data_IF_852154467745
#
_entry.id   IF_852154467745
#
_cell.length_a   1.000
_cell.length_b   1.000
_cell.length_c   1.000
_cell.angle_alpha   90.00
_cell.angle_beta   90.00
_cell.angle_gamma   90.00
#
_symmetry.space_group_name_H-M   'P 1'
#
loop_
_entity.id
_entity.type
_entity.pdbx_description
1 polymer ?
#
# COMPACT_ATOMS: atom_id res chain seq x y z
N UNK A 1 -3.37 15.38 -14.62
CA UNK A 1 -3.59 14.69 -13.25
C UNK A 1 -4.91 15.22 -12.25
N UNK A 2 -5.94 14.73 -12.20
CA UNK A 2 -6.81 15.59 -11.14
C UNK A 2 -6.43 15.61 -9.55
N UNK A 3 -6.99 16.35 -9.29
CA UNK A 3 -6.95 16.45 -7.75
C UNK A 3 -7.79 15.87 -7.06
N UNK A 4 -7.07 14.89 -5.95
CA UNK A 4 -8.16 13.87 -5.14
C UNK A 4 -9.16 14.99 -3.95
N UNK A 5 -9.83 14.86 -3.10
CA UNK A 5 -9.92 15.62 -2.22
C UNK A 5 -9.28 14.73 -0.94
N UNK A 6 -8.93 15.56 0.20
CA UNK A 6 -8.51 14.98 0.80
C UNK A 6 -8.72 14.11 1.70
N UNK A 7 -10.25 14.35 2.65
CA UNK A 7 -10.46 12.52 2.33
C UNK A 7 -10.68 11.64 1.80
N UNK A 8 -10.41 11.63 1.00
CA UNK A 8 -10.74 10.20 -0.19
C UNK A 8 -9.24 9.35 -0.30
N UNK A 9 -8.12 10.09 0.62
CA UNK A 9 -6.74 10.15 0.35
C UNK A 9 -6.18 9.51 1.56
N UNK A 10 -5.77 7.62 1.18
CA UNK A 10 -5.70 7.02 2.69
C UNK A 10 -4.45 7.55 3.96
N UNK A 11 -3.31 7.98 2.96
CA UNK A 11 -2.22 8.59 3.70
C UNK A 11 -2.27 9.92 4.23
N UNK A 12 -3.88 10.49 4.08
CA UNK A 12 -3.94 11.61 4.70
C UNK A 12 -4.93 11.39 5.99
N UNK A 13 -5.42 10.49 6.72
CA UNK A 13 -6.26 10.08 7.57
C UNK A 13 -5.25 10.24 9.01
N UNK A 14 -5.51 10.88 9.85
CA UNK A 14 -4.90 10.98 11.11
C UNK A 14 -3.35 11.62 11.19
N UNK A 15 -3.10 12.92 10.87
CA UNK A 15 -2.38 13.82 10.90
C UNK A 15 -0.49 13.73 10.05
N UNK A 16 -1.09 12.94 8.99
CA UNK A 16 0.02 12.66 8.23
C UNK A 16 -0.31 13.89 7.06
N UNK A 17 -1.26 14.61 7.34
CA UNK A 17 -1.31 16.00 6.25
C UNK A 17 -0.89 17.00 6.72
N UNK A 18 0.11 17.36 5.26
CA UNK A 18 0.59 18.09 5.40
C UNK A 18 -0.24 19.82 5.01
N UNK A 19 -0.81 20.55 5.56
CA UNK A 19 -2.20 21.53 5.05
C UNK A 19 -1.41 22.82 3.87
N UNK A 20 0.13 22.20 3.44
CA UNK A 20 0.18 23.09 1.96
C UNK A 20 0.27 21.93 1.17
N UNK A 21 0.20 20.85 1.08
CA UNK A 21 0.22 19.87 0.39
C UNK A 21 -0.93 19.79 -0.33
N UNK A 22 -0.01 19.08 -1.79
CA UNK A 22 -1.47 19.01 -3.17
C UNK A 22 -1.42 17.46 -3.44
N UNK A 23 -2.19 16.73 -3.32
CA UNK A 23 -2.18 15.52 -3.94
C UNK A 23 -2.86 15.49 -5.21
N UNK A 24 -2.45 15.02 -6.23
CA UNK A 24 -2.60 14.54 -7.53
C UNK A 24 -2.14 13.14 -8.07
N UNK A 25 -3.39 12.21 -8.47
CA UNK A 25 -3.60 11.40 -9.30
C UNK A 25 -2.98 10.90 -10.51
N UNK A 26 -1.78 10.24 -10.74
CA UNK A 26 -1.11 9.92 -11.49
C UNK A 26 -1.39 8.79 -12.27
N UNK A 27 -2.25 7.91 -11.55
CA UNK A 27 -2.93 6.31 -12.18
C UNK A 27 -4.29 6.23 -10.84
N UNK A 28 -5.35 5.79 -12.03
CA UNK A 28 -6.49 5.58 -10.85
C UNK A 28 -7.02 4.55 -11.65
N UNK A 29 -6.91 3.20 -11.63
CA UNK A 29 -7.23 1.93 -12.53
C UNK A 29 -8.36 0.88 -11.27
N UNK A 30 -9.34 0.16 -11.61
CA UNK A 30 -10.16 -0.60 -11.57
C UNK A 30 -10.04 -1.85 -12.25
N UNK A 31 -9.42 -2.82 -11.58
CA UNK A 31 -8.86 -3.89 -11.79
C UNK A 31 -9.83 -5.43 -10.95
N UNK A 32 -10.82 -5.41 -11.68
CA UNK A 32 -12.08 -6.40 -11.14
C UNK A 32 -12.54 -5.71 -9.95
N UNK A 33 -12.16 -6.36 -8.47
CA UNK A 33 -12.34 -6.04 -7.71
C UNK A 33 -11.52 -5.51 -6.54
N UNK A 34 -10.93 -4.59 -7.53
CA UNK A 34 -9.39 -4.05 -6.93
C UNK A 34 -9.42 -2.51 -7.14
N UNK A 35 -8.97 -1.70 -6.43
CA UNK A 35 -9.21 0.09 -6.67
C UNK A 35 -7.41 0.25 -6.90
N UNK A 36 -6.86 0.17 -7.34
CA UNK A 36 -5.13 1.30 -7.42
C UNK A 36 -5.00 2.43 -7.52
N UNK A 37 -4.15 3.53 -6.52
CA UNK A 37 -4.13 4.95 -7.48
C UNK A 37 -2.77 4.98 -7.09
N UNK A 38 -1.81 5.76 -8.10
CA UNK A 38 -0.50 6.40 -7.94
C UNK A 38 -0.34 7.58 -7.54
N UNK A 39 -0.77 7.92 -6.47
CA UNK A 39 -0.45 9.08 -5.96
C UNK A 39 0.51 9.83 -5.73
N UNK A 40 0.85 11.32 -6.37
CA UNK A 40 1.78 12.11 -6.08
C UNK A 40 1.21 13.50 -5.17
N UNK A 41 1.92 13.48 -3.43
CA UNK A 41 2.17 14.64 -3.14
C UNK A 41 3.05 15.39 -3.43
N UNK A 42 2.86 16.79 -3.66
CA UNK A 42 3.99 18.06 -3.82
C UNK A 42 3.53 18.76 -2.81
N UNK A 43 4.57 19.66 -2.16
CA UNK A 43 4.87 20.69 -0.91
C UNK A 43 5.53 21.03 -0.93
N UNK A 44 5.65 22.13 -0.39
CA UNK A 44 7.20 23.30 -0.43
C UNK A 44 7.35 22.83 1.03
N UNK A 45 7.34 22.17 1.57
CA UNK A 45 7.56 22.10 2.85
C UNK A 45 8.17 20.66 2.42
N UNK A 46 8.19 19.27 1.45
CA UNK A 46 8.25 18.31 1.30
C UNK A 46 10.05 17.96 1.76
N UNK A 47 10.18 16.72 2.30
CA UNK A 47 11.88 16.78 2.55
C UNK A 47 12.35 16.06 1.51
N UNK A 48 11.74 15.58 0.15
CA UNK A 48 11.80 15.47 -0.90
C UNK A 48 13.01 16.34 -1.62
N UNK A 49 13.98 16.25 -2.06
CA UNK A 49 14.74 16.85 -3.02
C UNK A 49 13.78 17.17 -4.13
N UNK A 50 13.02 16.48 -5.28
CA UNK A 50 12.21 16.55 -5.46
C UNK A 50 11.06 17.58 -5.68
N UNK A 51 10.67 17.89 -4.70
CA UNK A 51 9.65 18.47 -3.66
C UNK A 51 8.51 17.54 -3.68
N UNK A 52 8.39 16.53 -4.02
CA UNK A 52 7.25 16.07 -4.29
C UNK A 52 7.95 14.12 -3.93
N UNK A 53 6.45 13.48 -3.58
CA UNK A 53 6.41 11.93 -3.14
C UNK A 53 5.41 11.16 -3.74
N UNK A 54 5.74 10.32 -3.95
CA UNK A 54 4.62 9.27 -4.18
C UNK A 54 4.54 8.12 -3.42
N UNK A 55 3.29 7.30 -3.71
CA UNK A 55 2.83 6.58 -2.74
C UNK A 55 1.63 5.60 -3.83
N UNK A 56 1.57 4.72 -3.58
CA UNK A 56 0.19 3.34 -4.06
C UNK A 56 -0.55 3.62 -3.02
N UNK A 57 -2.18 3.26 -3.13
CA UNK A 57 -3.29 3.35 -2.19
C UNK A 57 -3.72 1.76 -3.24
N UNK A 58 -4.12 1.05 -2.26
CA UNK A 58 -4.69 -0.69 -2.59
C UNK A 58 -5.65 -0.55 -2.08
N UNK A 59 -6.93 -0.66 -2.53
CA UNK A 59 -8.40 -0.80 -2.06
C UNK A 59 -9.15 -2.56 -2.53
N UNK A 60 -9.89 -2.77 -2.08
CA UNK A 60 -10.53 -4.03 -2.69
C UNK A 60 -9.52 -5.27 -1.86
N UNK A 61 -10.23 -6.56 -3.22
CA UNK A 61 -10.34 -7.87 -3.04
C UNK A 61 -8.37 -8.04 -3.92
N UNK A 62 -7.71 -8.99 -3.54
CA UNK A 62 -6.62 -9.17 -3.88
C UNK A 62 -6.55 -10.27 -4.56
N UNK A 63 -6.02 -10.29 -5.88
CA UNK A 63 -5.82 -11.69 -7.38
C UNK A 63 -4.64 -11.33 -7.69
N UNK A 64 -4.79 -11.95 -8.94
CA UNK A 64 -3.65 -12.49 -9.70
C UNK A 64 -3.77 -10.97 -10.75
N UNK A 65 -4.42 -10.40 -11.40
CA UNK A 65 -4.34 -9.27 -12.09
C UNK A 65 -3.86 -7.93 -11.32
N UNK A 66 -4.30 -8.18 -9.55
CA UNK A 66 -3.74 -7.29 -8.78
C UNK A 66 -2.75 -7.38 -8.66
N UNK A 67 -1.74 -8.38 -8.60
CA UNK A 67 -0.41 -8.37 -8.43
C UNK A 67 0.36 -8.27 -9.38
N UNK A 68 -0.22 -8.42 -10.75
CA UNK A 68 0.61 -7.89 -12.01
C UNK A 68 0.83 -7.12 -12.17
N UNK A 69 -0.28 -5.79 -11.27
CA UNK A 69 -0.58 -4.26 -11.64
C UNK A 69 0.87 -3.50 -10.64
N UNK A 70 0.59 -3.97 -9.69
CA UNK A 70 1.81 -3.74 -8.20
C UNK A 70 2.74 -3.84 -8.85
N UNK A 71 2.79 -5.25 -9.84
CA UNK A 71 4.55 -5.82 -10.30
C UNK A 71 5.08 -4.57 -11.13
N UNK A 72 3.65 -4.10 -12.38
CA UNK A 72 4.41 -2.93 -13.08
C UNK A 72 4.53 -1.81 -12.29
N UNK A 73 3.79 -1.30 -11.39
CA UNK A 73 3.34 -0.03 -10.64
C UNK A 73 4.70 0.21 -9.77
N UNK A 74 5.43 -0.48 -9.04
CA UNK A 74 6.26 -0.31 -7.52
C UNK A 74 7.35 0.56 -8.79
N UNK A 75 8.29 0.15 -9.55
CA UNK A 75 9.18 0.68 -10.31
C UNK A 75 8.83 2.27 -10.73
N UNK A 76 7.48 2.22 -10.97
CA UNK A 76 7.29 3.58 -11.42
C UNK A 76 7.30 4.80 -10.48
N UNK A 77 7.44 4.08 -9.27
CA UNK A 77 6.67 5.47 -7.98
C UNK A 77 8.10 6.01 -7.59
N UNK A 78 8.37 7.27 -7.77
CA UNK A 78 9.32 8.44 -8.03
C UNK A 78 9.86 7.81 -6.29
N UNK A 79 11.12 7.54 -6.47
CA UNK A 79 11.94 7.58 -5.51
C UNK A 79 12.34 9.23 -4.32
N UNK A 80 12.19 9.53 -3.13
CA UNK A 80 12.46 10.67 -2.61
C UNK A 80 13.63 10.34 -1.77
N UNK A 81 14.33 11.52 -2.27
CA UNK A 81 15.41 11.54 -2.05
C UNK A 81 15.87 12.63 -0.83
N UNK A 82 16.24 11.96 0.47
CA UNK A 82 15.88 13.22 1.68
C UNK A 82 17.24 14.70 1.69
N UNK A 83 16.32 15.38 1.30
CA UNK A 83 17.07 16.85 1.31
C UNK A 83 18.22 17.20 2.41
N UNK A 84 17.99 16.56 3.97
CA UNK A 84 18.38 16.74 4.56
C UNK A 84 19.57 16.14 5.06
N UNK A 85 20.02 14.98 3.87
CA UNK A 85 20.74 13.75 4.15
C UNK A 85 22.26 14.32 3.36
N UNK A 86 22.91 14.37 3.67
CA UNK A 86 24.60 14.78 2.95
C UNK A 86 25.03 13.59 2.53
N UNK A 87 24.58 12.53 2.97
CA UNK A 87 25.13 11.22 2.49
C UNK A 87 24.01 9.97 1.24
N UNK A 88 22.84 11.34 0.91
CA UNK A 88 21.89 11.26 -0.47
C UNK A 88 21.37 10.06 -0.12
N UNK A 89 21.12 9.93 1.39
CA UNK A 89 19.64 9.18 1.82
C UNK A 89 18.53 9.40 0.92
N UNK A 90 17.45 7.95 0.58
CA UNK A 90 16.24 7.92 0.15
C UNK A 90 15.27 7.34 1.17
N UNK A 91 13.99 7.83 1.38
CA UNK A 91 12.93 7.53 1.93
C UNK A 91 12.51 6.21 1.36
N UNK A 92 11.93 5.12 1.66
CA UNK A 92 10.94 4.19 1.08
C UNK A 92 9.90 4.55 0.06
N UNK A 93 9.55 4.37 -0.57
CA UNK A 93 7.72 4.72 -0.81
C UNK A 93 7.20 3.94 0.26
N UNK A 94 5.90 4.36 0.54
CA UNK A 94 4.37 3.98 1.12
C UNK A 94 3.55 3.20 -0.21
N UNK A 95 2.63 2.38 0.44
CA UNK A 95 1.87 1.41 0.02
C UNK A 95 0.81 1.10 1.29
N UNK A 96 -0.30 2.06 0.67
CA UNK A 96 -0.99 1.93 1.80
C UNK A 96 -2.53 0.63 1.25
N UNK A 97 -3.08 -0.08 2.46
CA UNK A 97 -3.94 -1.22 2.38
C UNK A 97 -4.87 -1.20 2.81
N UNK A 98 -5.91 -1.14 2.06
CA UNK A 98 -7.44 -1.37 3.06
C UNK A 98 -8.13 -2.91 1.78
N UNK A 99 -7.95 -3.77 2.68
CA UNK A 99 -8.55 -4.49 2.29
C UNK A 99 -9.00 -6.13 2.60
N UNK A 100 -9.97 -6.72 2.25
CA UNK A 100 -10.97 -7.78 3.26
C UNK A 100 -9.49 -9.22 2.97
N UNK A 101 -8.86 -9.11 1.87
CA UNK A 101 -8.29 -10.27 1.42
C UNK A 101 -8.78 -10.87 0.19
N UNK A 102 -8.71 -12.04 -0.50
CA UNK A 102 -8.56 -12.31 -1.53
C UNK A 102 -7.53 -13.71 -1.14
N UNK A 103 -6.90 -13.80 -2.93
CA UNK A 103 -6.41 -15.55 -2.71
C UNK A 103 -5.23 -15.38 -2.21
N UNK A 104 -4.58 -15.85 -1.41
CA UNK A 104 -3.75 -16.56 -0.56
C UNK A 104 -2.83 -15.84 -1.26
N UNK A 105 -2.35 -17.04 -2.15
CA UNK A 105 -1.18 -17.21 -3.17
C UNK A 105 -0.82 -15.56 -3.89
N UNK A 106 -1.53 -14.82 -4.07
CA UNK A 106 -1.39 -12.86 -4.14
C UNK A 106 -1.14 -12.93 -2.93
N UNK A 107 -2.16 -13.25 -2.11
CA UNK A 107 -1.03 -12.50 -0.85
C UNK A 107 0.32 -12.17 -0.49
N UNK A 108 0.75 -13.36 -1.05
CA UNK A 108 2.44 -13.82 -0.87
C UNK A 108 3.24 -13.50 -1.80
N UNK A 109 2.58 -13.55 -3.04
CA UNK A 109 3.37 -12.65 -3.99
C UNK A 109 3.64 -11.50 -4.10
N UNK A 110 2.62 -11.10 -3.75
CA UNK A 110 2.45 -9.29 -3.43
C UNK A 110 3.46 -8.91 -2.33
N UNK A 111 3.16 -9.59 -1.27
CA UNK A 111 4.21 -9.23 -0.12
C UNK A 111 5.79 -9.45 -0.28
N UNK A 112 6.08 -10.20 -1.41
CA UNK A 112 7.03 -10.51 -1.85
C UNK A 112 8.05 -9.20 -2.99
N UNK A 113 6.81 -8.68 -3.05
CA UNK A 113 7.39 -7.97 -4.46
C UNK A 113 7.51 -6.42 -3.23
N UNK A 114 6.82 -6.21 -2.13
CA UNK A 114 6.67 -5.12 -1.15
C UNK A 114 8.04 -5.22 -0.72
N UNK A 115 8.61 -6.32 -0.51
CA UNK A 115 10.31 -7.07 0.05
C UNK A 115 10.72 -6.27 -1.11
N UNK A 116 11.26 -7.02 -2.53
CA UNK A 116 12.05 -6.51 -3.36
C UNK A 116 11.86 -5.60 -4.08
N UNK A 117 11.16 -4.47 -3.69
CA UNK A 117 11.34 -2.92 -3.92
C UNK A 117 11.48 -1.88 -2.54
N UNK A 118 11.63 -2.84 -1.41
CA UNK A 118 11.81 -2.37 -0.38
C UNK A 118 11.08 -0.80 -0.28
N UNK A 119 9.35 -1.65 0.06
CA UNK A 119 8.37 -0.95 0.04
C UNK A 119 8.36 -0.90 2.08
N UNK A 120 7.31 0.12 2.53
CA UNK A 120 6.64 0.73 3.24
C UNK A 120 5.23 0.27 3.18
N UNK A 121 4.92 -0.48 4.47
CA UNK A 121 3.33 -1.13 3.80
C UNK A 121 2.21 0.12 5.14
N UNK A 122 1.64 0.33 5.01
CA UNK A 122 1.10 1.00 5.90
C UNK A 122 -0.69 1.05 5.79
N UNK A 123 -1.77 1.06 6.93
CA UNK A 123 -2.81 1.01 7.05
C UNK A 123 -3.81 1.73 8.07
N UNK A 124 -4.39 2.86 7.50
CA UNK A 124 -4.52 3.83 8.06
C UNK A 124 -5.79 3.35 8.84
N UNK A 125 -5.90 4.86 9.59
CA UNK A 125 -7.14 4.77 10.79
C UNK A 125 -8.51 4.39 9.62
N UNK A 126 -9.35 3.46 10.82
CA UNK A 126 -10.25 3.23 10.26
C UNK A 126 -10.01 2.48 9.16
N UNK A 127 -9.19 1.63 8.27
CA UNK A 127 -9.31 0.79 7.86
C UNK A 127 -8.68 -0.92 8.25
N UNK A 128 -9.10 -1.79 7.43
CA UNK A 128 -9.00 -2.86 7.55
C UNK A 128 -7.95 -3.67 6.74
N UNK A 129 -6.83 -4.42 7.06
CA UNK A 129 -6.21 -5.07 6.00
C UNK A 129 -6.43 -6.46 6.88
N UNK A 130 -7.00 -7.75 5.79
CA UNK A 130 -7.29 -9.02 6.72
C UNK A 130 -7.41 -9.75 5.79
N UNK A 131 -6.63 -11.46 5.87
CA UNK A 131 -6.13 -12.62 5.09
C UNK A 131 -5.38 -12.09 4.38
N UNK A 132 -5.31 -12.55 3.21
CA UNK A 132 -4.24 -11.92 2.13
C UNK A 132 -3.57 -11.34 2.16
N UNK A 133 -4.36 -10.25 2.17
CA UNK A 133 -3.67 -8.66 2.83
C UNK A 133 -2.58 -8.56 3.75
N UNK A 134 -3.21 -9.08 5.09
CA UNK A 134 -2.51 -9.33 6.31
C UNK A 134 -1.10 -9.76 5.91
N UNK A 135 -0.82 -11.35 4.64
CA UNK A 135 0.44 -11.66 4.71
C UNK A 135 1.37 -10.85 3.68
N UNK A 136 0.06 -10.20 2.79
CA UNK A 136 0.80 -8.84 1.73
C UNK A 136 1.61 -7.64 2.99
N UNK A 137 0.72 -7.29 3.90
CA UNK A 137 1.51 -6.27 4.70
C UNK A 137 2.56 -6.78 5.17
N UNK A 138 2.98 -8.22 5.51
CA UNK A 138 3.71 -8.28 6.57
C UNK A 138 5.12 -8.16 5.48
N UNK A 139 5.04 -8.09 4.00
CA UNK A 139 5.93 -8.47 3.18
C UNK A 139 6.52 -6.43 3.36
N UNK A 140 6.06 -5.46 3.50
CA UNK A 140 6.67 -4.53 4.03
C UNK A 140 8.21 -4.47 4.61
N UNK A 141 9.11 -3.66 4.44
CA UNK A 141 10.46 -3.85 5.27
C UNK A 141 10.50 -2.81 6.22
N UNK A 142 9.03 -2.05 6.54
CA UNK A 142 9.08 -0.89 7.46
C UNK A 142 7.13 -1.56 7.63
N UNK A 143 7.14 -1.21 8.95
CA UNK A 143 5.09 -1.73 8.74
C UNK A 143 4.88 -0.83 9.81
N UNK A 144 3.77 0.21 9.27
CA UNK A 144 3.17 1.17 10.35
C UNK A 144 1.41 0.63 10.25
N UNK A 145 0.86 0.99 11.28
CA UNK A 145 -0.90 0.76 11.39
C UNK A 145 -1.23 1.94 12.25
N UNK A 146 -2.12 2.73 12.18
CA UNK A 146 -3.03 3.41 13.22
C UNK A 146 -3.77 2.77 14.06
N UNK A 147 -3.80 3.29 15.37
CA UNK A 147 -4.47 3.06 16.68
C UNK A 147 -5.30 1.72 16.32
N UNK A 148 -6.33 2.96 15.84
CA UNK A 148 -7.96 2.47 15.17
C UNK A 148 -7.83 1.79 14.10
N UNK A 149 -6.63 1.14 12.91
CA UNK A 149 -6.66 0.24 11.98
C UNK A 149 -6.71 -1.51 12.55
N UNK A 150 -7.29 -2.17 11.63
CA UNK A 150 -7.45 -3.13 11.61
C UNK A 150 -6.58 -4.42 10.78
N UNK A 151 -5.23 -5.26 11.61
CA UNK A 151 -4.80 -6.39 10.88
C UNK A 151 -5.34 -7.56 11.28
N UNK A 152 -5.70 -8.08 10.03
CA UNK A 152 -6.60 -9.58 10.69
C UNK A 152 -6.31 -10.92 9.81
N UNK A 153 -5.46 -12.21 10.71
CA UNK A 153 -5.33 -13.12 10.46
C UNK A 153 -6.19 -14.03 10.95
N UNK A 154 -6.72 -14.59 9.92
CA UNK A 154 -7.24 -16.23 10.06
C UNK A 154 -6.86 -17.44 9.32
N UNK A 155 -7.71 -18.64 9.63
CA UNK A 155 -6.92 -19.77 8.83
C UNK A 155 -7.45 -19.88 7.30
N UNK A 156 -7.10 -20.04 6.41
CA UNK A 156 -7.99 -20.08 4.80
C UNK A 156 -8.50 -21.12 4.72
N UNK A 157 -9.38 -20.68 3.98
CA UNK A 157 -10.50 -21.95 3.86
C UNK A 157 -10.72 -21.66 2.12
N UNK A 158 -11.80 -23.04 1.77
CA UNK A 158 -11.94 -23.17 0.13
C UNK A 158 -13.16 -22.40 0.27
N UNK A 159 -13.54 -22.11 -1.53
CA UNK A 159 -14.81 -21.37 -1.61
C UNK A 159 -15.75 -21.77 -1.26
N UNK A 160 -15.75 -22.98 -0.65
CA UNK A 160 -16.99 -23.80 -0.31
C UNK A 160 -17.27 -23.94 1.19
N UNK A 161 -16.14 -22.44 2.10
CA UNK A 161 -16.46 -21.97 2.80
C UNK A 161 -15.87 -23.79 4.44
N UNK A 162 -14.82 -24.32 3.66
CA UNK A 162 -14.24 -25.46 4.84
C UNK A 162 -12.68 -24.67 4.90
N UNK A 163 -12.81 -24.69 6.07
CA UNK A 163 -11.44 -24.23 6.65
C UNK A 163 -10.20 -25.11 6.29
N UNK A 164 -9.19 -24.93 5.79
CA UNK A 164 -7.96 -25.77 5.70
C UNK A 164 -7.36 -25.82 6.78
N UNK A 165 -6.49 -26.75 7.05
CA UNK A 165 -5.53 -27.20 7.89
C UNK A 165 -4.37 -26.80 7.87
N UNK A 166 -3.78 -25.61 8.57
CA UNK A 166 -2.42 -24.91 8.38
C UNK A 166 -1.29 -26.16 7.84
N UNK A 167 -1.51 -27.21 8.88
CA UNK A 167 -0.77 -29.05 8.48
C UNK A 167 -0.82 -29.09 7.13
N UNK A 168 -1.84 -29.02 5.97
CA UNK A 168 -1.68 -29.43 5.21
C UNK A 168 -0.49 -28.86 4.11
N UNK A 169 0.01 -27.39 4.45
CA UNK A 169 0.88 -26.29 3.68
C UNK A 169 2.33 -26.84 4.21
N UNK A 170 2.77 -28.02 4.98
CA UNK A 170 3.85 -28.13 5.63
C UNK A 170 5.06 -28.41 4.85
#
# INVERSE_FOLDING_TARGET
>A
SDEIPRHEILGTTYGFDDATGEYNILLDAKIDKLRIRHVRRTSPESYCVSGFSDHLEIEGTIGPDSTAAVERLLPKLHKCMDKNSSDGDWFVNTVYLSSGGGLLADGYAMGRLFKKYEIKTSITGGQQCSSSCAIAFLGGVYRSMYYDAELLFHAPYLSNGIAIDCADYG
#
